data_IF_215632238473
#
_entry.id   IF_215632238473
#
_cell.length_a   1.000
_cell.length_b   1.000
_cell.length_c   1.000
_cell.angle_alpha   90.00
_cell.angle_beta   90.00
_cell.angle_gamma   90.00
#
_symmetry.space_group_name_H-M   'P 1'
#
loop_
_entity.id
_entity.type
_entity.pdbx_description
1 polymer ?
#
# COMPACT_ATOMS: atom_id res chain seq x y z
N UNK A 1 -13.12 14.18 1.50
CA UNK A 1 -11.42 13.02 1.72
C UNK A 1 -11.90 11.89 1.96
N UNK A 2 -11.65 11.22 0.88
CA UNK A 2 -11.69 9.51 0.80
C UNK A 2 -10.37 8.86 1.46
N UNK A 3 -10.44 8.26 1.87
CA UNK A 3 -8.91 7.15 2.67
C UNK A 3 -9.60 5.55 2.30
N UNK A 4 -9.33 5.55 1.12
CA UNK A 4 -8.74 3.86 0.60
C UNK A 4 -8.12 2.90 1.41
N UNK A 5 -8.43 2.29 2.29
CA UNK A 5 -8.13 1.11 3.45
C UNK A 5 -7.88 -0.02 2.95
N UNK A 6 -6.65 -0.83 2.50
CA UNK A 6 -6.53 -1.92 1.95
C UNK A 6 -5.83 -2.59 3.02
N UNK A 7 -5.84 -3.86 3.32
CA UNK A 7 -5.28 -5.05 4.82
C UNK A 7 -4.66 -6.18 3.97
N UNK A 8 -3.74 -6.62 4.26
CA UNK A 8 -3.09 -7.74 3.52
C UNK A 8 -2.31 -8.63 4.78
N UNK A 9 -2.64 -9.84 5.36
CA UNK A 9 -1.97 -10.29 6.51
C UNK A 9 -1.26 -8.93 7.67
N UNK A 10 -2.00 -8.52 8.39
CA UNK A 10 -2.35 -7.61 9.06
C UNK A 10 -1.41 -6.01 8.71
N UNK A 11 -0.51 -6.34 7.28
CA UNK A 11 -0.55 -4.92 6.75
C UNK A 11 -1.41 -4.00 6.85
N UNK A 12 -1.69 -2.41 6.85
CA UNK A 12 -2.80 -1.61 6.44
C UNK A 12 -2.00 -0.65 4.90
N UNK A 13 -2.94 -0.78 4.06
CA UNK A 13 -2.21 0.27 3.04
C UNK A 13 -3.03 1.55 3.03
N UNK A 14 -2.61 2.99 3.12
CA UNK A 14 -3.68 3.74 3.04
C UNK A 14 -3.35 4.78 1.71
N UNK A 15 -4.28 5.36 1.24
CA UNK A 15 -4.31 6.04 0.17
C UNK A 15 -4.35 7.66 1.28
N UNK A 16 -3.72 8.59 1.26
CA UNK A 16 -4.21 9.90 1.71
C UNK A 16 -3.29 11.08 1.42
N UNK A 17 -4.29 12.16 1.35
CA UNK A 17 -3.75 14.04 0.43
C UNK A 17 -2.54 13.82 1.21
N UNK A 18 -1.65 14.85 0.67
CA UNK A 18 -0.05 14.71 0.61
C UNK A 18 0.14 16.31 1.52
N UNK A 19 0.18 16.79 2.42
CA UNK A 19 -0.23 17.96 3.03
C UNK A 19 1.23 18.74 2.62
N UNK A 20 2.43 17.92 1.88
CA UNK A 20 3.65 18.86 1.87
C UNK A 20 3.36 19.44 0.47
N UNK A 21 2.85 19.10 -0.25
CA UNK A 21 2.53 19.11 -1.91
C UNK A 21 1.66 19.91 -2.11
N UNK A 22 0.99 20.56 -3.21
CA UNK A 22 0.04 21.05 -4.05
C UNK A 22 -1.06 20.09 -3.68
N UNK A 23 -2.07 21.07 -3.13
CA UNK A 23 -3.23 20.41 -3.29
C UNK A 23 -3.90 19.30 -4.64
N UNK A 24 -3.87 17.93 -4.22
CA UNK A 24 -4.66 16.83 -5.16
C UNK A 24 -3.18 16.49 -5.26
N UNK A 25 -1.81 16.38 -4.79
CA UNK A 25 -0.90 15.06 -4.62
C UNK A 25 -1.52 14.57 -3.06
N UNK A 26 -1.38 12.90 -3.41
CA UNK A 26 -1.39 11.76 -2.75
C UNK A 26 -0.42 11.13 -2.13
N UNK A 27 -0.33 10.13 -1.18
CA UNK A 27 0.72 9.63 -0.62
C UNK A 27 -0.02 8.14 -0.22
N UNK A 28 1.12 7.22 -0.56
CA UNK A 28 0.64 5.64 -0.06
C UNK A 28 1.27 5.62 1.34
N UNK A 29 0.95 5.17 2.65
CA UNK A 29 0.77 4.80 3.27
C UNK A 29 0.69 3.84 4.03
N UNK A 30 2.10 2.73 3.90
CA UNK A 30 2.22 1.51 4.58
C UNK A 30 2.30 0.92 5.89
N UNK A 31 1.81 0.48 6.79
CA UNK A 31 1.80 0.36 8.15
C UNK A 31 3.57 -0.27 8.51
N UNK A 32 4.51 0.32 9.25
CA UNK A 32 5.86 -0.97 9.94
C UNK A 32 5.36 -1.31 9.90
N UNK A 33 6.37 -2.18 10.36
CA UNK A 33 6.68 -4.04 9.98
C UNK A 33 7.15 -4.59 8.92
N UNK A 34 7.60 -6.27 9.16
CA UNK A 34 8.47 -6.78 8.29
C UNK A 34 7.44 -6.57 7.04
N UNK A 35 6.41 -7.47 7.18
CA UNK A 35 5.24 -7.50 5.64
C UNK A 35 5.65 -6.16 5.05
N UNK A 36 4.96 -4.90 5.79
CA UNK A 36 5.17 -3.70 5.59
C UNK A 36 6.49 -3.08 4.70
N UNK A 37 7.62 -3.31 4.98
CA UNK A 37 8.61 -3.15 4.89
C UNK A 37 8.89 -4.10 3.20
N UNK A 38 9.00 -5.22 3.35
CA UNK A 38 9.27 -6.00 2.08
C UNK A 38 7.63 -5.31 1.07
N UNK A 39 6.40 -5.16 1.19
CA UNK A 39 5.83 -4.73 0.56
C UNK A 39 6.42 -2.87 -0.05
N UNK A 40 6.66 -2.18 0.85
CA UNK A 40 6.82 -1.07 0.92
C UNK A 40 8.11 -1.06 -0.49
N UNK A 41 9.42 -2.18 0.08
CA UNK A 41 10.73 -1.90 -1.28
C UNK A 41 9.83 -2.54 -2.49
N UNK A 42 8.87 -3.34 -2.78
CA UNK A 42 8.34 -3.94 -4.18
C UNK A 42 7.68 -2.85 -4.68
N UNK A 43 6.71 -1.87 -3.71
CA UNK A 43 6.04 -0.93 -4.60
C UNK A 43 6.85 0.60 -5.18
N UNK A 44 8.01 0.75 -3.88
CA UNK A 44 9.22 1.96 -3.99
C UNK A 44 10.18 1.69 -5.42
N UNK A 45 10.11 0.36 -5.91
CA UNK A 45 10.97 -0.05 -6.72
C UNK A 45 12.29 -0.69 -6.63
N UNK A 46 13.26 -0.18 -7.34
CA UNK A 46 14.80 -0.43 -6.99
C UNK A 46 15.83 0.35 -7.94
N UNK A 47 16.15 1.23 -7.51
CA UNK A 47 16.92 1.25 -5.95
C UNK A 47 15.61 1.93 -4.96
N UNK A 48 14.85 1.82 -4.16
CA UNK A 48 14.03 2.29 -3.45
C UNK A 48 14.09 3.31 -3.09
N UNK A 49 14.03 4.74 -3.57
CA UNK A 49 13.64 5.63 -2.81
C UNK A 49 13.46 5.39 -1.40
N UNK A 50 14.68 6.49 -0.26
CA UNK A 50 14.36 6.26 1.12
C UNK A 50 13.22 6.57 1.35
N UNK A 51 12.34 5.02 1.92
CA UNK A 51 11.18 4.74 2.57
C UNK A 51 11.20 5.72 3.82
N UNK A 52 10.60 6.97 3.36
CA UNK A 52 10.62 7.88 4.68
C UNK A 52 9.43 7.10 5.64
N UNK A 53 10.10 7.36 7.37
CA UNK A 53 9.35 6.32 8.24
C UNK A 53 8.81 7.90 8.80
N UNK A 54 7.70 7.77 9.66
CA UNK A 54 6.62 8.41 10.14
C UNK A 54 5.61 7.85 10.87
N UNK A 55 5.38 8.12 11.97
CA UNK A 55 4.23 7.79 12.80
C UNK A 55 3.80 6.18 13.31
N UNK A 56 4.54 5.58 12.30
CA UNK A 56 4.82 3.52 12.20
C UNK A 56 4.12 3.67 11.52
N UNK A 57 4.16 4.11 9.74
CA UNK A 57 4.30 4.08 8.58
C UNK A 57 5.57 4.39 8.03
N UNK A 58 5.49 3.49 6.75
CA UNK A 58 6.26 4.09 5.51
C UNK A 58 5.48 4.95 4.63
N UNK A 59 6.14 5.41 4.08
CA UNK A 59 5.43 6.64 2.90
C UNK A 59 6.36 6.69 1.93
N UNK A 60 5.29 6.68 0.96
CA UNK A 60 5.30 6.33 -0.37
C UNK A 60 5.01 7.20 -1.66
N UNK A 61 5.36 8.05 -2.20
CA UNK A 61 4.66 8.81 -2.85
C UNK A 61 3.79 8.42 -4.16
N UNK A 62 2.70 9.20 -4.43
CA UNK A 62 1.59 8.47 -5.23
C UNK A 62 2.28 9.04 -6.63
N UNK A 63 2.48 7.85 -7.25
CA UNK A 63 3.12 8.16 -8.84
C UNK A 63 2.33 7.00 -9.72
N UNK A 64 2.14 7.28 -10.93
CA UNK A 64 1.03 6.43 -11.84
C UNK A 64 2.24 5.34 -11.57
N UNK A 65 3.45 5.19 -11.47
CA UNK A 65 4.21 3.77 -11.70
C UNK A 65 3.98 3.25 -10.16
N UNK A 66 3.96 4.13 -9.36
CA UNK A 66 3.59 3.32 -8.38
C UNK A 66 1.99 2.76 -7.95
N UNK A 67 1.56 3.51 -8.65
CA UNK A 67 0.12 2.19 -8.71
C UNK A 67 -0.53 0.91 -10.01
N UNK A 68 0.52 1.81 -11.07
CA UNK A 68 1.03 0.16 -11.88
C UNK A 68 1.09 -1.13 -10.97
N UNK A 69 2.25 -0.81 -10.16
CA UNK A 69 3.07 -1.90 -9.38
C UNK A 69 2.17 -2.24 -8.16
N UNK A 70 1.42 -1.54 -7.54
CA UNK A 70 0.42 -1.93 -6.61
C UNK A 70 -0.66 -2.76 -7.23
N UNK A 71 -1.32 -2.62 -7.97
CA UNK A 71 -2.14 -3.47 -9.07
C UNK A 71 -1.41 -4.53 -9.01
N UNK A 72 -0.31 -4.91 -9.74
CA UNK A 72 0.35 -6.12 -10.41
C UNK A 72 0.44 -6.80 -8.64
N UNK A 73 1.23 -6.45 -8.13
CA UNK A 73 1.27 -6.89 -6.80
C UNK A 73 -0.19 -7.27 -6.08
N UNK A 74 -1.19 -6.92 -6.45
CA UNK A 74 -2.63 -7.39 -5.53
C UNK A 74 -3.14 -8.28 -6.60
N UNK A 75 -3.07 -8.42 -7.63
CA UNK A 75 -3.46 -9.60 -8.61
C UNK A 75 -2.00 -10.57 -8.54
N UNK A 76 -1.09 -10.29 -8.25
CA UNK A 76 -0.07 -11.48 -8.13
C UNK A 76 -0.29 -12.44 -6.35
N UNK A 77 -0.74 -11.22 -5.49
CA UNK A 77 -1.38 -11.89 -4.42
C UNK A 77 -2.84 -13.16 -4.63
N UNK A 78 -4.02 -12.39 -5.45
CA UNK A 78 -4.94 -12.75 -5.72
C UNK A 78 -5.00 -14.12 -6.54
N UNK A 79 -3.35 -14.17 -7.23
CA UNK A 79 -3.20 -15.34 -8.35
C UNK A 79 -2.92 -16.39 -7.36
N UNK A 80 -1.44 -15.94 -6.23
CA UNK A 80 -0.95 -17.06 -5.31
C UNK A 80 -2.21 -16.96 -4.39
N UNK A 81 -3.80 -17.14 -3.79
CA UNK A 81 -4.57 -17.49 -3.18
C UNK A 81 -4.95 -18.43 -3.89
N UNK A 82 -5.61 -17.90 -5.06
CA UNK A 82 -6.16 -18.93 -5.91
C UNK A 82 -5.51 -20.34 -5.91
N UNK A 83 -4.02 -20.31 -6.09
CA UNK A 83 -3.24 -21.65 -6.77
C UNK A 83 -2.78 -22.07 -5.09
N UNK A 84 -2.72 -21.51 -3.74
CA UNK A 84 -2.25 -21.99 -2.48
C UNK A 84 -2.98 -20.70 -1.68
N UNK A 85 -4.09 -21.25 -1.29
CA UNK A 85 -4.91 -20.22 -0.44
C UNK A 85 -4.53 -20.36 0.88
N UNK A 86 -3.51 -21.40 1.70
CA UNK A 86 -2.78 -21.17 2.75
C UNK A 86 -1.61 -20.21 2.80
N UNK A 87 -1.35 -19.28 1.67
CA UNK A 87 0.01 -19.09 1.40
C UNK A 87 0.09 -17.29 1.64
N UNK A 88 -1.43 -17.01 1.72
CA UNK A 88 -1.88 -15.79 1.31
C UNK A 88 -3.22 -15.47 2.02
N UNK A 89 -3.12 -14.96 2.81
CA UNK A 89 -4.55 -14.28 3.35
C UNK A 89 -4.67 -12.81 3.31
N UNK A 90 -5.59 -12.64 1.96
CA UNK A 90 -6.11 -11.05 2.02
C UNK A 90 -7.58 -11.02 2.84
N UNK A 91 -7.65 -10.15 3.93
CA UNK A 91 -8.73 -10.32 4.09
C UNK A 91 -8.70 -8.39 3.77
N UNK A 92 -9.45 -8.32 2.60
CA UNK A 92 -9.75 -7.13 1.80
C UNK A 92 -10.90 -6.50 2.16
N UNK A 93 -10.85 -5.89 3.43
CA UNK A 93 -11.92 -4.77 3.72
C UNK A 93 -11.70 -3.19 3.26
N UNK A 94 -12.79 -3.25 1.98
CA UNK A 94 -12.83 -2.21 1.55
C UNK A 94 -13.98 -0.91 2.23
N UNK A 95 -13.16 -0.43 3.32
CA UNK A 95 -14.02 0.67 3.97
C UNK A 95 -14.65 1.87 2.94
N UNK A 96 -15.62 1.98 2.52
CA UNK A 96 -16.14 3.12 1.92
C UNK A 96 -16.89 3.61 3.12
N UNK A 97 -16.04 4.91 3.15
CA UNK A 97 -16.82 6.03 3.78
C UNK A 97 -18.54 6.58 3.45
N UNK A 98 -19.07 5.94 4.43
CA UNK A 98 -20.33 6.39 4.53
C UNK A 98 -20.55 8.14 5.09
N UNK A 99 -21.39 8.54 3.94
CA UNK A 99 -21.81 9.61 3.44
C UNK A 99 -22.87 9.83 5.14
#
# INVERSE_FOLDING_TARGET
MLKTIITVADMQIKLVDDPDVEPGHQRILISHGFVGHAFGRLLAGNPPPALAVDGGWYIIPHTAEVDERLIALLDLCADIRRQAPGLVQLPLQLEGARE
#
